data_IF_945229500580
#
_entry.id   IF_945229500580
#
_cell.length_a   1.000
_cell.length_b   1.000
_cell.length_c   1.000
_cell.angle_alpha   90.00
_cell.angle_beta   90.00
_cell.angle_gamma   90.00
#
_symmetry.space_group_name_H-M   'P 1'
#
loop_
_entity.id
_entity.type
_entity.pdbx_description
1 polymer ?
#
# COMPACT_ATOMS: atom_id res chain seq x y z
N UNK A 1 -59.51 16.34 -23.84
CA UNK A 1 -58.68 16.43 -23.74
C UNK A 1 -57.71 15.18 -23.24
N UNK A 2 -56.77 14.39 -23.77
CA UNK A 2 -55.97 13.47 -22.98
C UNK A 2 -54.76 13.91 -22.45
N UNK A 3 -54.15 14.36 -21.14
CA UNK A 3 -53.26 14.34 -20.14
C UNK A 3 -52.07 13.28 -20.57
N UNK A 4 -51.28 13.78 -21.08
CA UNK A 4 -50.06 13.01 -21.33
C UNK A 4 -48.62 12.95 -20.25
N UNK A 5 -48.92 12.92 -18.87
CA UNK A 5 -48.32 12.52 -17.82
C UNK A 5 -46.87 12.02 -18.67
N UNK A 6 -46.03 12.69 -18.14
CA UNK A 6 -43.98 12.53 -18.74
C UNK A 6 -43.75 11.43 -17.65
N UNK A 7 -43.50 10.55 -17.56
CA UNK A 7 -42.91 9.82 -16.31
C UNK A 7 -41.80 10.50 -15.70
N UNK A 8 -41.75 11.29 -14.38
CA UNK A 8 -40.69 11.59 -14.04
C UNK A 8 -39.92 10.39 -13.41
N UNK A 9 -38.59 10.88 -14.10
CA UNK A 9 -37.94 9.91 -13.98
C UNK A 9 -37.59 10.31 -12.34
N UNK A 10 -37.28 9.23 -11.48
CA UNK A 10 -36.55 9.57 -10.48
C UNK A 10 -35.24 9.24 -10.81
N UNK A 11 -34.33 10.02 -10.22
CA UNK A 11 -33.16 9.76 -10.41
C UNK A 11 -32.65 8.48 -9.70
N UNK A 12 -32.56 7.46 -10.79
CA UNK A 12 -31.93 6.23 -10.19
C UNK A 12 -31.07 6.22 -9.10
N UNK A 13 -31.45 6.05 -7.72
CA UNK A 13 -30.02 5.91 -6.79
C UNK A 13 -29.08 4.87 -7.20
N UNK A 14 -28.01 5.59 -7.93
CA UNK A 14 -26.83 4.65 -7.71
C UNK A 14 -26.35 4.11 -6.71
N UNK A 15 -26.38 2.43 -6.82
CA UNK A 15 -25.55 1.92 -5.54
C UNK A 15 -24.47 2.79 -5.42
N UNK A 16 -23.55 2.72 -4.56
CA UNK A 16 -22.43 3.47 -4.33
C UNK A 16 -21.46 3.13 -4.38
N UNK A 17 -21.41 1.84 -5.30
CA UNK A 17 -20.77 1.43 -5.99
C UNK A 17 -20.64 2.46 -7.53
N UNK A 18 -21.76 2.81 -8.25
CA UNK A 18 -21.62 3.88 -9.13
C UNK A 18 -21.12 4.90 -9.10
N UNK A 19 -21.24 5.85 -7.95
CA UNK A 19 -20.59 7.13 -7.57
C UNK A 19 -19.53 7.77 -7.92
N UNK A 20 -19.09 8.50 -8.75
CA UNK A 20 -17.71 8.82 -9.16
C UNK A 20 -16.99 9.22 -8.21
N UNK A 21 -15.75 9.36 -7.59
CA UNK A 21 -14.85 9.47 -6.14
C UNK A 21 -13.86 9.79 -6.80
N UNK A 22 -12.90 10.75 -6.09
CA UNK A 22 -11.72 11.24 -6.53
C UNK A 22 -10.73 11.36 -5.07
N UNK A 23 -9.63 10.24 -5.42
CA UNK A 23 -8.76 10.14 -4.22
C UNK A 23 -7.66 10.84 -5.10
N UNK A 24 -6.70 11.41 -3.60
CA UNK A 24 -5.68 12.18 -3.32
C UNK A 24 -4.63 10.90 -2.77
N UNK A 25 -3.52 10.43 -3.42
CA UNK A 25 -2.65 9.28 -3.51
C UNK A 25 -1.28 9.80 -2.51
N UNK A 26 -0.58 9.56 -1.47
CA UNK A 26 0.49 9.74 -1.05
C UNK A 26 1.26 8.63 -0.83
N UNK A 27 1.39 8.15 -1.89
CA UNK A 27 2.51 6.44 -1.83
C UNK A 27 3.39 6.34 -1.18
N UNK A 28 4.37 7.48 -1.21
CA UNK A 28 5.92 7.50 -0.88
C UNK A 28 6.01 8.39 0.20
N UNK A 29 5.80 8.35 1.42
CA UNK A 29 6.43 9.45 2.52
C UNK A 29 7.36 8.96 3.82
N UNK A 30 8.14 9.01 3.87
CA UNK A 30 9.02 8.89 5.00
C UNK A 30 9.23 10.16 6.23
N UNK A 31 9.65 9.01 7.39
CA UNK A 31 9.90 10.13 8.75
C UNK A 31 11.15 9.78 9.08
N UNK A 32 12.33 10.46 9.13
CA UNK A 32 13.57 10.48 9.35
C UNK A 32 13.69 10.43 11.30
N UNK A 33 12.46 10.55 12.19
CA UNK A 33 12.77 10.44 13.44
C UNK A 33 11.88 9.30 13.92
N UNK A 34 12.43 8.61 14.75
CA UNK A 34 11.26 7.87 15.92
C UNK A 34 10.57 8.93 16.39
N UNK A 35 9.45 8.37 16.57
CA UNK A 35 8.21 9.40 17.31
C UNK A 35 6.44 8.75 16.60
N UNK A 36 5.68 9.57 17.64
CA UNK A 36 4.50 9.28 17.07
C UNK A 36 4.09 10.79 16.71
N UNK A 37 3.47 10.81 15.28
CA UNK A 37 3.27 11.62 14.31
C UNK A 37 1.33 11.44 13.82
N UNK A 38 0.83 12.62 13.55
CA UNK A 38 -0.30 12.60 12.61
C UNK A 38 0.06 13.60 11.09
N UNK A 39 -0.38 12.68 10.00
CA UNK A 39 -0.21 13.83 8.68
C UNK A 39 -1.56 15.03 8.32
N UNK A 40 -1.32 15.82 8.11
CA UNK A 40 -2.29 16.89 8.50
C UNK A 40 -2.54 16.74 6.58
N UNK A 41 -3.78 17.31 6.04
CA UNK A 41 -3.64 16.86 4.46
C UNK A 41 -4.47 18.31 4.46
N UNK A 42 -4.13 18.94 3.46
CA UNK A 42 -4.68 20.80 3.49
C UNK A 42 -5.13 20.54 1.56
N UNK A 43 -6.34 20.76 1.74
CA UNK A 43 -6.66 20.67 -0.04
C UNK A 43 -6.77 22.19 -0.49
N UNK A 44 -6.33 22.55 -1.54
CA UNK A 44 -5.71 24.05 -2.10
C UNK A 44 -7.09 23.93 -3.18
N UNK A 45 -7.46 24.67 -3.67
CA UNK A 45 -8.03 25.25 -5.20
C UNK A 45 -6.65 26.30 -5.48
N UNK A 46 -5.80 26.01 -6.40
CA UNK A 46 -5.22 26.61 -7.48
C UNK A 46 -6.01 27.48 -8.57
N UNK A 47 -6.15 28.58 -8.44
CA UNK A 47 -6.95 29.36 -10.02
C UNK A 47 -5.15 30.37 -10.52
N UNK A 48 -5.62 29.78 -11.60
CA UNK A 48 -4.76 30.13 -13.14
C UNK A 48 -4.59 31.65 -13.25
N UNK A 49 -5.90 32.64 -12.59
CA UNK A 49 -5.38 34.19 -12.87
C UNK A 49 -4.34 34.36 -10.92
N UNK A 50 -4.60 33.32 -10.14
CA UNK A 50 -3.41 33.71 -8.88
C UNK A 50 -2.36 33.47 -8.81
N UNK A 51 -1.70 32.60 -9.83
CA UNK A 51 -0.40 31.80 -9.72
C UNK A 51 0.84 32.93 -10.09
N UNK A 52 0.85 34.26 -8.99
CA UNK A 52 1.79 34.91 -9.46
C UNK A 52 3.08 35.20 -7.65
N UNK A 53 3.76 35.11 -8.19
CA UNK A 53 4.79 34.84 -6.88
C UNK A 53 4.02 35.77 -5.90
N UNK A 54 4.41 35.11 -4.49
CA UNK A 54 3.77 35.67 -3.42
C UNK A 54 2.38 35.80 -2.85
N UNK A 55 1.46 34.96 -4.06
CA UNK A 55 -0.04 34.53 -4.16
C UNK A 55 -0.06 33.71 -2.64
N UNK A 56 -1.44 33.74 -2.21
CA UNK A 56 -1.63 33.01 -1.67
C UNK A 56 -2.86 32.25 -1.67
N UNK A 57 -2.46 31.06 -1.48
CA UNK A 57 -3.96 30.22 -1.92
C UNK A 57 -5.25 29.66 -1.10
N UNK A 58 -6.14 29.50 -0.71
CA UNK A 58 -7.24 29.48 0.24
C UNK A 58 -6.68 27.25 0.17
N UNK A 59 -7.13 27.39 1.37
CA UNK A 59 -7.10 25.77 2.48
C UNK A 59 -9.13 26.20 2.33
N UNK A 60 -9.17 25.17 1.09
CA UNK A 60 -10.57 24.66 1.22
C UNK A 60 -10.87 23.80 1.99
N UNK A 61 -10.05 22.68 2.59
CA UNK A 61 -10.17 21.80 4.10
C UNK A 61 -9.32 21.08 4.09
N UNK A 62 -9.19 20.66 5.57
CA UNK A 62 -8.09 20.62 6.31
C UNK A 62 -8.40 19.06 6.80
N UNK A 63 -7.74 18.04 6.83
CA UNK A 63 -8.05 16.36 7.32
C UNK A 63 -6.55 16.29 7.99
N UNK A 64 -6.77 15.40 9.54
CA UNK A 64 -5.59 15.10 9.95
C UNK A 64 -5.68 13.69 9.99
N UNK A 65 -4.86 12.88 10.11
CA UNK A 65 -4.83 11.54 9.74
C UNK A 65 -4.73 11.01 11.13
N UNK A 66 -5.18 9.45 11.90
CA UNK A 66 -5.26 8.70 13.46
C UNK A 66 -3.17 8.76 13.30
N UNK A 67 -2.97 9.19 14.57
CA UNK A 67 -1.73 9.12 15.22
C UNK A 67 -1.05 7.76 14.87
N UNK A 68 0.16 7.67 14.58
CA UNK A 68 0.68 6.77 13.42
C UNK A 68 2.65 6.62 14.33
N UNK A 69 2.47 5.40 14.68
CA UNK A 69 3.92 5.64 15.46
C UNK A 69 5.13 5.36 14.25
N UNK A 70 6.35 6.25 14.04
CA UNK A 70 7.44 5.68 13.61
C UNK A 70 8.49 5.10 14.69
N UNK A 71 8.71 4.37 14.19
CA UNK A 71 9.88 3.15 15.00
C UNK A 71 11.33 3.29 14.18
N UNK A 72 12.49 2.85 15.29
CA UNK A 72 13.62 3.06 14.10
C UNK A 72 13.80 1.42 13.53
N UNK A 73 14.69 1.41 12.40
CA UNK A 73 14.84 0.07 11.53
C UNK A 73 15.00 -0.97 12.52
N UNK A 74 15.70 -1.35 13.54
CA UNK A 74 15.46 -2.12 14.15
C UNK A 74 14.58 -2.81 15.06
N UNK A 75 13.81 -1.84 15.15
CA UNK A 75 12.26 -1.94 16.18
C UNK A 75 11.56 -2.18 15.10
N UNK A 76 11.39 -1.89 13.87
CA UNK A 76 10.21 -2.11 12.70
C UNK A 76 9.70 -3.84 12.57
N UNK A 77 8.68 -3.80 12.58
CA UNK A 77 8.06 -5.39 12.95
C UNK A 77 8.64 -6.10 11.80
N UNK A 78 7.40 -5.08 10.66
CA UNK A 78 7.00 -5.46 9.44
C UNK A 78 6.09 -4.76 8.12
N UNK A 79 6.18 -5.05 7.00
CA UNK A 79 5.41 -4.16 6.26
C UNK A 79 4.56 -4.92 6.00
N UNK A 80 3.57 -3.84 6.15
CA UNK A 80 2.13 -4.11 6.12
C UNK A 80 1.34 -4.72 4.80
N UNK A 81 0.87 -5.66 4.40
CA UNK A 81 0.10 -5.93 3.25
C UNK A 81 -0.87 -4.77 2.72
N UNK A 82 -0.77 -4.84 1.50
CA UNK A 82 -1.63 -3.87 0.77
C UNK A 82 -2.95 -4.15 1.01
N UNK A 83 -4.21 -3.08 1.59
CA UNK A 83 -5.28 -2.98 2.20
C UNK A 83 -6.22 -3.74 0.95
N UNK A 84 -7.22 -3.85 0.76
CA UNK A 84 -8.80 -3.98 -0.18
C UNK A 84 -8.87 -2.55 -0.85
N UNK A 85 -8.64 -1.79 -0.03
CA UNK A 85 -8.59 -0.30 -0.74
C UNK A 85 -7.62 -0.16 -2.16
N UNK A 86 -6.72 -0.73 -1.49
CA UNK A 86 -4.89 -0.30 -2.64
C UNK A 86 -5.38 -1.35 -3.67
N UNK A 87 -5.53 -2.40 -3.59
CA UNK A 87 -5.68 -3.45 -4.05
C UNK A 87 -7.33 -2.72 -5.71
N UNK A 88 -8.62 -2.32 -5.04
CA UNK A 88 -9.23 -1.93 -6.12
C UNK A 88 -8.72 -0.99 -6.58
N UNK A 89 -7.65 0.02 -5.98
CA UNK A 89 -7.48 1.26 -6.82
C UNK A 89 -6.45 1.13 -7.90
N UNK A 90 -5.34 -0.25 -7.70
CA UNK A 90 -4.70 -0.42 -8.70
C UNK A 90 -5.39 -1.35 -9.65
N UNK A 91 -6.26 -2.10 -9.61
CA UNK A 91 -7.41 -2.72 -10.71
C UNK A 91 -7.96 -1.99 -11.38
N UNK A 92 -8.20 -0.64 -10.71
CA UNK A 92 -8.75 0.71 -11.73
C UNK A 92 -8.06 1.25 -12.00
N UNK A 93 -7.01 1.08 -12.56
CA UNK A 93 -5.78 1.96 -13.25
C UNK A 93 -4.89 3.03 -12.25
N UNK A 94 -5.00 3.26 -11.22
CA UNK A 94 -4.08 3.87 -10.03
C UNK A 94 -2.55 3.25 -10.17
N UNK A 95 -2.54 2.83 -10.93
CA UNK A 95 -1.00 1.81 -11.02
C UNK A 95 0.31 3.50 -11.11
N UNK A 96 1.03 3.18 -10.18
CA UNK A 96 2.41 4.13 -10.48
C UNK A 96 1.66 5.31 -9.50
N UNK A 97 2.06 5.78 -8.57
CA UNK A 97 3.38 4.95 -7.68
C UNK A 97 2.82 4.05 -6.86
N UNK A 98 1.03 3.59 -6.99
CA UNK A 98 0.84 2.42 -6.01
C UNK A 98 1.03 1.36 -6.29
N UNK A 99 1.91 0.77 -5.59
CA UNK A 99 2.20 -0.55 -5.91
C UNK A 99 1.56 -1.74 -4.89
N UNK A 100 1.46 -2.82 -4.94
CA UNK A 100 0.79 -4.06 -4.10
C UNK A 100 2.43 -4.83 -3.30
N UNK A 101 2.02 -4.59 -2.14
CA UNK A 101 2.35 -5.22 -0.79
C UNK A 101 2.08 -6.23 -0.54
N UNK A 102 2.90 -7.27 -0.67
CA UNK A 102 2.46 -8.89 -0.09
C UNK A 102 2.64 -9.37 1.79
N UNK A 103 3.59 -8.31 2.23
CA UNK A 103 3.85 -8.18 3.54
C UNK A 103 4.68 -9.29 3.65
N UNK A 104 5.89 -9.24 5.17
CA UNK A 104 6.67 -10.80 4.97
C UNK A 104 5.75 -11.48 6.37
N UNK A 105 6.39 -12.79 5.60
CA UNK A 105 5.85 -13.75 6.91
C UNK A 105 6.50 -13.28 7.89
N UNK A 106 5.75 -14.06 8.80
CA UNK A 106 6.54 -14.17 10.34
C UNK A 106 7.23 -15.30 10.72
N UNK A 107 7.84 -15.89 9.44
CA UNK A 107 9.03 -17.03 10.19
C UNK A 107 10.15 -17.14 9.40
N UNK A 108 10.86 -16.21 8.57
CA UNK A 108 12.47 -15.86 7.88
C UNK A 108 13.37 -15.62 9.19
N UNK A 109 12.63 -14.95 10.73
CA UNK A 109 14.03 -13.72 11.77
C UNK A 109 14.25 -15.35 12.16
N UNK A 110 14.19 -16.59 12.21
CA UNK A 110 14.62 -17.45 13.35
C UNK A 110 16.05 -18.29 12.69
N UNK A 111 16.51 -17.98 11.29
CA UNK A 111 17.89 -19.43 11.10
C UNK A 111 18.73 -19.28 10.88
N UNK A 112 19.42 -17.54 11.41
CA UNK A 112 20.85 -17.34 11.32
C UNK A 112 21.56 -16.18 13.04
N UNK A 113 21.35 -17.60 13.55
CA UNK A 113 21.87 -17.20 15.13
C UNK A 113 22.14 -18.11 15.77
N UNK A 114 22.66 -19.74 15.02
CA UNK A 114 23.10 -20.66 15.43
C UNK A 114 23.61 -21.54 14.19
N UNK A 115 24.91 -21.44 14.04
CA UNK A 115 26.07 -22.47 14.27
C UNK A 115 27.15 -21.73 14.18
N UNK A 116 27.66 -21.66 15.13
CA UNK A 116 29.34 -21.59 15.54
C UNK A 116 30.17 -22.90 16.09
N UNK A 117 29.82 -24.07 16.36
CA UNK A 117 31.04 -24.81 17.10
C UNK A 117 31.53 -25.32 16.00
N UNK A 118 32.37 -25.19 15.64
CA UNK A 118 34.04 -26.26 15.26
C UNK A 118 34.06 -27.57 16.05
N UNK A 119 34.60 -28.75 15.35
CA UNK A 119 35.11 -30.17 15.83
C UNK A 119 34.02 -31.20 16.14
N UNK A 120 33.83 -31.95 15.25
CA UNK A 120 34.87 -33.43 15.75
C UNK A 120 34.39 -34.34 14.90
N UNK A 121 34.99 -35.40 13.53
CA UNK A 121 35.15 -36.02 12.46
C UNK A 121 34.68 -37.27 12.85
N UNK A 122 34.11 -37.86 12.03
CA UNK A 122 33.93 -39.21 11.76
C UNK A 122 33.28 -39.63 10.33
N UNK A 123 34.45 -40.50 9.86
CA UNK A 123 34.27 -41.37 8.56
C UNK A 123 33.49 -42.48 8.45
N UNK A 124 31.94 -42.32 7.61
CA UNK A 124 31.52 -43.25 7.32
C UNK A 124 30.63 -43.12 6.07
N UNK A 125 31.00 -44.07 4.96
CA UNK A 125 30.94 -44.55 3.68
C UNK A 125 29.32 -44.86 3.52
N UNK A 126 28.78 -45.16 2.69
CA UNK A 126 27.89 -45.58 1.96
C UNK A 126 27.63 -45.19 0.28
N UNK A 127 28.55 -46.18 -0.24
CA UNK A 127 28.13 -46.01 -1.52
C UNK A 127 26.51 -46.71 -1.97
N UNK A 128 26.25 -46.19 -2.53
CA UNK A 128 25.11 -46.45 -3.42
C UNK A 128 25.06 -46.32 -4.80
N UNK A 129 25.54 -46.96 -5.88
CA UNK A 129 25.44 -46.93 -7.16
C UNK A 129 23.73 -46.96 -7.22
N UNK A 130 22.96 -46.41 -8.01
CA UNK A 130 22.10 -46.93 -8.71
C UNK A 130 22.13 -46.16 -10.54
N UNK A 131 22.08 -47.05 -11.10
CA UNK A 131 21.95 -46.95 -12.40
C UNK A 131 20.65 -46.51 -13.62
N UNK A 132 20.50 -46.01 -14.57
CA UNK A 132 19.66 -45.60 -15.17
C UNK A 132 19.35 -44.08 -16.21
N UNK A 133 20.65 -44.30 -17.34
CA UNK A 133 19.44 -44.43 -18.58
C UNK A 133 19.09 -43.88 -19.46
N UNK A 134 19.19 -42.94 -20.17
CA UNK A 134 18.32 -42.41 -21.45
C UNK A 134 17.55 -41.16 -21.59
N UNK A 135 18.47 -40.21 -22.46
CA UNK A 135 17.76 -39.88 -23.99
C UNK A 135 16.80 -39.22 -24.20
N UNK A 136 16.07 -38.19 -24.56
CA UNK A 136 17.02 -37.33 -25.84
C UNK A 136 16.32 -36.28 -25.89
#
# INVERSE_FOLDING_TARGET
>A
MRFITLPSTRPRERPASEMPSTFFIFADLSVRKAGEYRLEFNLMKVEADKLVPGASMPIIHTVASQVFKVVNAKDFDQVQPSTKLVRGLIERGAGFPLKLKKGTREGQRRKHHQDHKIETGSHEGSDDEDDGGGEE
#
